data_IF_128313920929
#
_entry.id   IF_128313920929
#
_cell.length_a   1.000
_cell.length_b   1.000
_cell.length_c   1.000
_cell.angle_alpha   90.00
_cell.angle_beta   90.00
_cell.angle_gamma   90.00
#
_symmetry.space_group_name_H-M   'P 1'
#
loop_
_entity.id
_entity.type
_entity.pdbx_description
1 polymer ?
#
# COMPACT_ATOMS: atom_id res chain seq x y z
N UNK A 1 13.03 -6.51 22.83
CA UNK A 1 11.64 -6.31 23.00
C UNK A 1 10.77 -7.36 22.20
N UNK A 2 10.37 -8.62 22.61
CA UNK A 2 9.75 -9.53 21.98
C UNK A 2 9.25 -9.34 20.60
N UNK A 3 9.54 -10.09 19.64
CA UNK A 3 9.09 -10.45 17.93
C UNK A 3 7.80 -11.53 18.64
N UNK A 4 6.67 -10.64 18.53
CA UNK A 4 5.23 -11.85 18.88
C UNK A 4 4.93 -12.75 17.73
N UNK A 5 5.05 -14.05 18.06
CA UNK A 5 4.93 -15.30 17.41
C UNK A 5 3.93 -15.30 16.40
N UNK A 6 3.86 -15.17 14.95
CA UNK A 6 3.04 -15.00 14.41
C UNK A 6 1.92 -16.08 14.29
N UNK A 7 1.99 -16.69 14.87
CA UNK A 7 0.93 -18.06 15.45
C UNK A 7 0.21 -17.52 15.90
N UNK A 8 0.82 -16.76 17.18
CA UNK A 8 -0.36 -16.56 18.47
C UNK A 8 -1.12 -15.14 17.70
N UNK A 9 -0.72 -14.35 16.47
CA UNK A 9 -1.89 -13.58 15.99
C UNK A 9 -2.72 -14.18 14.87
N UNK A 10 -2.27 -15.31 14.62
CA UNK A 10 -3.08 -16.14 13.37
C UNK A 10 -4.39 -16.83 14.21
N UNK A 11 -3.36 -17.49 15.37
CA UNK A 11 -4.69 -17.79 16.56
C UNK A 11 -5.83 -16.90 17.21
N UNK A 12 -5.55 -15.56 17.37
CA UNK A 12 -6.51 -14.90 17.52
C UNK A 12 -7.45 -14.04 16.46
N UNK A 13 -7.38 -14.69 15.32
CA UNK A 13 -8.03 -14.38 14.09
C UNK A 13 -8.58 -15.23 14.04
N UNK A 14 -8.29 -16.56 14.64
CA UNK A 14 -9.39 -17.60 14.26
C UNK A 14 -8.81 -18.28 12.65
N UNK A 15 -8.09 -18.63 12.68
CA UNK A 15 -7.29 -18.55 10.74
C UNK A 15 -6.99 -19.93 11.04
N UNK A 16 -6.87 -21.07 11.08
CA UNK A 16 -6.41 -22.84 11.40
C UNK A 16 -5.53 -22.47 9.80
N UNK A 17 -4.67 -22.86 10.96
CA UNK A 17 -3.23 -22.85 10.23
C UNK A 17 -2.61 -24.12 9.85
N UNK A 18 -2.64 -24.77 8.76
CA UNK A 18 -2.31 -26.32 8.39
C UNK A 18 -0.71 -26.07 8.40
N UNK A 19 -0.34 -27.28 8.95
CA UNK A 19 1.09 -27.26 9.12
C UNK A 19 1.60 -28.51 8.36
N UNK A 20 2.38 -28.81 7.79
CA UNK A 20 2.91 -29.95 6.88
C UNK A 20 3.25 -31.02 7.54
N UNK A 21 2.81 -32.23 7.87
CA UNK A 21 3.32 -33.63 8.83
C UNK A 21 4.35 -33.97 8.25
N UNK A 22 5.63 -33.95 9.38
CA UNK A 22 6.86 -34.59 8.98
C UNK A 22 7.69 -33.48 8.50
N UNK A 23 8.50 -32.89 9.35
CA UNK A 23 9.74 -32.03 9.16
C UNK A 23 10.48 -32.00 10.58
N UNK A 24 11.28 -32.46 11.42
CA UNK A 24 11.59 -31.53 12.51
C UNK A 24 12.55 -30.54 12.69
N UNK A 25 12.43 -29.70 13.15
CA UNK A 25 13.39 -28.44 13.92
C UNK A 25 15.17 -29.10 13.82
N UNK A 26 15.88 -27.77 12.96
CA UNK A 26 16.83 -27.14 13.88
C UNK A 26 16.84 -26.02 13.92
N UNK A 27 17.09 -25.15 14.71
CA UNK A 27 17.70 -23.79 14.79
C UNK A 27 18.88 -23.84 15.29
N UNK A 28 20.11 -22.78 14.27
CA UNK A 28 21.33 -22.58 14.86
C UNK A 28 21.57 -21.20 14.51
N UNK A 29 22.07 -20.46 15.40
CA UNK A 29 22.75 -19.30 15.41
C UNK A 29 24.11 -19.40 15.01
N UNK A 30 24.72 -18.44 13.89
CA UNK A 30 26.42 -18.17 14.00
C UNK A 30 27.00 -17.07 13.42
N UNK A 31 27.14 -16.06 14.37
CA UNK A 31 27.93 -14.75 13.84
C UNK A 31 28.77 -14.91 13.02
N UNK A 32 28.91 -13.73 12.07
CA UNK A 32 30.39 -13.97 11.33
C UNK A 32 30.08 -12.34 10.89
N UNK A 33 31.38 -11.68 10.91
CA UNK A 33 31.75 -10.35 10.78
C UNK A 33 32.47 -9.91 9.24
N UNK A 34 31.76 -8.47 8.63
CA UNK A 34 32.38 -7.60 8.51
C UNK A 34 33.19 -8.14 6.40
N UNK A 35 32.58 -7.76 5.50
CA UNK A 35 33.45 -6.38 5.00
C UNK A 35 32.61 -6.39 3.94
N UNK A 36 32.73 -4.26 3.61
CA UNK A 36 32.71 -3.99 2.23
C UNK A 36 32.01 -4.41 1.34
N UNK A 37 30.90 -3.14 0.72
CA UNK A 37 31.67 -2.96 -0.81
C UNK A 37 30.54 -1.31 -0.31
N UNK A 38 31.08 -0.32 -1.17
CA UNK A 38 30.66 1.29 -1.11
C UNK A 38 29.45 1.84 -1.66
N UNK A 39 28.97 2.54 -1.44
CA UNK A 39 27.22 2.84 -2.47
C UNK A 39 28.13 3.42 -3.67
N UNK A 40 27.85 2.62 -4.77
CA UNK A 40 28.25 2.71 -5.85
C UNK A 40 26.97 3.90 -6.46
N UNK A 41 27.70 5.08 -6.65
CA UNK A 41 27.03 6.19 -7.25
C UNK A 41 26.51 6.43 -8.45
N UNK A 42 24.94 6.21 -8.41
CA UNK A 42 23.85 6.27 -9.75
C UNK A 42 23.17 7.24 -8.87
N UNK A 43 23.33 8.32 -8.31
CA UNK A 43 22.26 8.77 -8.16
C UNK A 43 22.49 10.64 -8.51
N UNK A 44 22.48 10.80 -9.67
CA UNK A 44 21.72 12.28 -9.87
C UNK A 44 20.50 12.78 -10.70
N UNK A 45 20.13 11.50 -11.32
CA UNK A 45 19.29 12.02 -12.22
C UNK A 45 17.51 11.41 -11.73
N UNK A 46 17.76 9.83 -11.32
CA UNK A 46 16.43 9.37 -10.87
C UNK A 46 15.79 9.95 -9.48
N UNK A 47 17.00 10.33 -8.64
CA UNK A 47 16.98 11.45 -7.63
C UNK A 47 16.17 12.38 -7.63
N UNK A 48 16.86 13.35 -8.92
CA UNK A 48 16.39 14.65 -8.86
C UNK A 48 14.58 14.62 -9.43
N UNK A 49 14.44 13.52 -10.04
CA UNK A 49 13.56 13.43 -10.64
C UNK A 49 12.12 13.44 -9.53
N UNK A 50 12.17 12.20 -8.63
CA UNK A 50 11.66 12.40 -7.37
C UNK A 50 11.24 13.37 -6.57
N UNK A 51 12.51 13.92 -5.76
CA UNK A 51 12.21 15.12 -5.42
C UNK A 51 11.63 16.10 -5.90
N UNK A 52 11.31 16.45 -7.34
CA UNK A 52 10.69 17.52 -7.86
C UNK A 52 9.58 16.86 -7.89
N UNK A 53 9.18 15.46 -8.12
CA UNK A 53 7.42 15.16 -7.67
C UNK A 53 7.09 15.62 -6.89
N UNK A 54 8.11 14.87 -5.38
CA UNK A 54 7.44 15.47 -4.11
C UNK A 54 7.06 16.91 -4.15
N UNK A 55 8.10 18.02 -4.64
CA UNK A 55 7.93 19.04 -4.34
C UNK A 55 6.66 19.62 -5.24
N UNK A 56 6.55 19.05 -6.41
CA UNK A 56 5.27 19.22 -7.25
C UNK A 56 3.90 19.10 -6.39
N UNK A 57 4.02 17.61 -5.80
CA UNK A 57 2.52 17.50 -4.99
C UNK A 57 2.49 18.40 -3.51
N UNK A 58 3.76 18.90 -3.27
CA UNK A 58 3.97 19.79 -2.02
C UNK A 58 3.32 21.08 -1.96
N UNK A 59 3.08 21.60 -3.31
CA UNK A 59 3.07 22.68 -4.05
C UNK A 59 1.66 22.79 -4.20
N UNK A 60 1.04 21.60 -4.91
CA UNK A 60 0.29 21.51 -5.97
C UNK A 60 -1.51 22.24 -5.32
N UNK A 61 -1.86 22.91 -6.41
CA UNK A 61 -2.86 24.01 -6.16
C UNK A 61 -4.35 23.49 -6.80
N UNK A 62 -4.21 22.36 -8.16
CA UNK A 62 -5.07 21.92 -9.29
C UNK A 62 -6.41 21.67 -8.49
N UNK A 63 -6.76 21.30 -7.38
CA UNK A 63 -8.21 21.06 -7.35
C UNK A 63 -8.73 21.73 -6.01
N UNK A 64 -10.03 22.36 -5.65
CA UNK A 64 -10.10 23.00 -4.22
C UNK A 64 -9.37 22.19 -2.95
N UNK A 65 -9.57 21.14 -3.24
CA UNK A 65 -8.45 20.18 -1.69
C UNK A 65 -7.51 20.84 -1.23
N UNK A 66 -6.71 21.85 -1.73
CA UNK A 66 -5.40 22.95 -1.31
C UNK A 66 -5.77 23.15 -0.51
N UNK A 67 -7.19 24.00 -0.47
CA UNK A 67 -6.92 25.37 0.12
C UNK A 67 -7.98 24.63 1.48
N UNK A 68 -8.37 23.33 2.17
CA UNK A 68 -8.38 22.68 3.34
C UNK A 68 -8.05 21.92 4.19
N UNK A 69 -6.10 21.22 3.38
CA UNK A 69 -5.59 20.41 3.46
C UNK A 69 -4.93 21.27 4.62
N UNK A 70 -4.17 20.52 5.80
CA UNK A 70 -3.27 20.71 6.61
C UNK A 70 -1.80 20.41 5.86
N UNK A 71 -1.34 18.87 5.37
CA UNK A 71 -0.24 18.72 4.64
C UNK A 71 -1.07 17.80 3.86
N UNK A 72 0.15 17.83 2.56
CA UNK A 72 -0.26 16.84 1.30
C UNK A 72 0.27 15.54 2.02
N UNK A 73 -0.40 14.31 1.46
CA UNK A 73 0.36 13.12 1.82
C UNK A 73 0.97 12.57 0.51
N UNK A 74 2.20 12.31 0.10
CA UNK A 74 2.50 11.98 -1.12
C UNK A 74 2.85 10.33 -1.23
N UNK A 75 3.41 9.78 -0.22
CA UNK A 75 3.45 8.17 0.19
C UNK A 75 4.59 8.03 1.29
N UNK A 76 4.90 7.38 1.17
CA UNK A 76 5.83 6.95 2.13
C UNK A 76 6.44 5.33 2.22
N UNK A 77 7.42 4.43 2.17
CA UNK A 77 7.88 3.53 2.05
C UNK A 77 9.28 3.86 1.25
N UNK A 78 9.59 2.53 0.58
CA UNK A 78 11.12 2.02 0.04
C UNK A 78 10.40 2.63 -1.45
N UNK A 79 11.52 2.90 -2.20
CA UNK A 79 11.33 3.70 -3.45
C UNK A 79 11.60 2.72 -4.61
N UNK A 80 12.30 1.65 -3.69
CA UNK A 80 12.52 0.05 -4.82
C UNK A 80 11.60 -1.03 -4.05
N UNK A 81 10.06 -0.89 -3.66
CA UNK A 81 9.87 -1.87 -3.57
C UNK A 81 9.02 -2.68 -4.28
N UNK A 82 9.07 -3.84 -4.20
CA UNK A 82 8.50 -4.44 -5.20
C UNK A 82 6.56 -4.66 -4.80
N UNK A 83 6.50 -4.15 -4.11
CA UNK A 83 4.62 -4.25 -3.55
C UNK A 83 4.16 -2.73 -3.49
N UNK A 84 2.79 -2.17 -4.13
CA UNK A 84 2.62 -0.81 -3.87
C UNK A 84 1.66 -1.02 -3.79
N UNK A 85 0.99 0.03 -2.30
CA UNK A 85 -0.66 -0.25 -1.76
C UNK A 85 -1.14 0.87 -2.04
N UNK A 86 -2.47 0.71 -2.54
CA UNK A 86 -3.22 2.40 -2.58
C UNK A 86 -4.14 2.27 -2.14
N UNK A 87 -4.64 3.14 -1.47
CA UNK A 87 -5.49 3.67 -0.81
C UNK A 87 -6.40 4.67 -1.78
N UNK A 88 -7.27 5.46 -0.49
CA UNK A 88 -8.52 6.04 -1.78
C UNK A 88 -7.85 7.63 -1.94
N UNK A 89 -7.99 8.00 -0.27
CA UNK A 89 -7.45 9.53 0.18
C UNK A 89 -7.19 9.49 1.66
N UNK A 90 -5.87 10.63 2.11
CA UNK A 90 -5.88 10.96 3.34
C UNK A 90 -7.22 10.73 4.26
N UNK A 91 -6.89 10.52 5.74
CA UNK A 91 -7.52 10.80 6.60
C UNK A 91 -7.49 12.16 7.51
N UNK A 92 -7.82 12.26 8.59
CA UNK A 92 -7.34 13.12 9.39
C UNK A 92 -6.13 13.18 9.86
N UNK A 93 -5.94 11.96 10.55
CA UNK A 93 -4.60 11.72 11.21
C UNK A 93 -2.86 12.10 10.01
N UNK A 94 -3.71 11.66 8.37
CA UNK A 94 -2.95 11.11 7.63
C UNK A 94 -2.28 12.83 7.25
N UNK A 95 -3.56 13.41 7.11
CA UNK A 95 -3.63 15.24 7.11
C UNK A 95 -2.31 15.97 8.24
N UNK A 96 -2.77 15.20 9.08
CA UNK A 96 -2.16 15.94 10.25
C UNK A 96 -0.30 15.56 10.21
N UNK A 97 -0.19 14.52 9.88
CA UNK A 97 1.42 14.07 9.69
C UNK A 97 1.83 14.38 8.30
N UNK A 98 1.20 13.96 7.35
CA UNK A 98 1.61 14.11 6.25
C UNK A 98 2.25 12.67 6.03
N UNK A 99 1.78 11.58 6.17
CA UNK A 99 1.94 10.48 6.58
C UNK A 99 0.77 9.41 5.76
N UNK A 100 1.04 8.73 5.19
CA UNK A 100 -0.49 7.66 4.34
C UNK A 100 -0.67 6.23 5.59
N UNK A 101 -1.94 6.23 6.18
CA UNK A 101 -2.41 5.39 6.86
C UNK A 101 -1.21 5.05 8.18
N UNK A 102 -1.35 6.06 8.93
CA UNK A 102 -1.48 6.27 10.45
C UNK A 102 -2.31 6.33 11.15
N UNK A 103 -3.28 6.14 10.79
CA UNK A 103 -4.82 5.85 11.57
C UNK A 103 -5.16 4.50 12.28
N UNK A 104 -6.01 3.99 12.80
CA UNK A 104 -6.65 2.83 12.85
C UNK A 104 -6.66 1.73 11.60
N UNK A 105 -6.69 2.49 10.58
CA UNK A 105 -6.72 2.18 9.06
C UNK A 105 -5.99 1.12 8.90
N UNK A 106 -4.50 2.20 9.37
CA UNK A 106 -3.26 2.24 9.31
C UNK A 106 -2.59 0.88 9.76
N UNK A 107 -2.69 1.12 11.12
CA UNK A 107 -2.04 0.13 11.99
C UNK A 107 -2.87 -1.06 11.69
N UNK A 108 -4.08 -1.27 11.15
CA UNK A 108 -4.75 -2.66 10.27
C UNK A 108 -4.00 -3.07 9.07
N UNK A 109 -3.72 -2.25 8.39
CA UNK A 109 -2.80 -2.52 7.11
C UNK A 109 -1.13 -2.81 7.43
N UNK A 110 -0.45 -2.34 8.62
CA UNK A 110 0.74 -2.44 9.15
C UNK A 110 0.20 -3.98 9.33
N UNK A 111 -0.28 -4.69 10.43
CA UNK A 111 -0.59 -5.97 10.82
C UNK A 111 -0.95 -6.91 9.59
N UNK A 112 -2.09 -6.37 8.78
CA UNK A 112 -1.97 -7.55 6.85
C UNK A 112 -0.38 -7.41 6.47
N UNK A 113 0.28 -6.18 6.30
CA UNK A 113 1.64 -6.39 5.60
C UNK A 113 2.78 -7.41 6.23
N UNK A 114 2.40 -7.56 7.49
CA UNK A 114 3.39 -7.92 8.71
C UNK A 114 3.11 -9.71 8.72
N UNK A 115 1.59 -9.92 8.42
CA UNK A 115 1.34 -11.23 8.04
C UNK A 115 1.64 -11.70 6.65
N UNK A 116 1.53 -11.05 5.32
CA UNK A 116 2.37 -11.35 4.75
C UNK A 116 4.17 -11.46 4.61
N UNK A 117 5.02 -11.43 5.73
CA UNK A 117 6.34 -11.34 5.99
C UNK A 117 6.93 -10.14 5.58
N UNK A 118 6.08 -9.00 5.66
CA UNK A 118 6.12 -7.46 5.07
C UNK A 118 6.39 -6.10 5.92
N UNK A 119 7.10 -5.72 6.24
CA UNK A 119 7.51 -4.39 6.76
C UNK A 119 6.85 -3.09 5.90
N UNK A 120 6.60 -1.67 6.51
CA UNK A 120 6.09 -0.98 6.08
C UNK A 120 7.24 -0.35 4.94
N UNK A 121 8.81 -0.67 5.74
CA UNK A 121 9.72 -0.19 5.25
C UNK A 121 10.47 -0.93 3.25
N UNK A 122 9.31 -2.05 3.54
CA UNK A 122 9.91 -2.80 2.38
C UNK A 122 9.10 -2.78 1.03
N UNK A 123 7.72 -1.81 1.82
CA UNK A 123 6.31 -1.71 0.92
C UNK A 123 6.15 -0.05 0.18
N UNK A 124 5.59 -0.16 -0.64
CA UNK A 124 5.49 1.44 -1.26
C UNK A 124 3.68 1.73 -0.56
N UNK A 125 3.36 2.66 -0.30
CA UNK A 125 2.01 2.71 0.34
C UNK A 125 1.92 4.33 -0.04
N UNK A 126 0.65 4.65 -1.34
CA UNK A 126 0.22 5.69 -1.50
C UNK A 126 -1.44 5.75 -1.48
N UNK A 127 -2.03 7.23 -1.61
CA UNK A 127 -3.30 7.20 -1.83
C UNK A 127 -3.65 7.66 -3.02
N UNK A 128 -4.65 7.30 -3.96
CA UNK A 128 -4.96 8.00 -5.38
C UNK A 128 -4.99 9.54 -4.93
N UNK A 129 -6.01 10.33 -3.88
CA UNK A 129 -5.97 11.44 -3.51
C UNK A 129 -4.68 11.67 -2.75
N UNK A 130 -3.96 13.08 -2.98
CA UNK A 130 -2.69 13.49 -1.94
C UNK A 130 -3.36 14.45 -0.84
N UNK A 131 -4.06 14.64 -1.07
CA UNK A 131 -5.07 15.78 -0.22
C UNK A 131 -6.02 15.16 0.61
N UNK A 132 -6.86 15.42 1.78
CA UNK A 132 -7.89 15.07 2.32
C UNK A 132 -9.32 15.76 2.03
N UNK A 133 -10.06 15.12 1.90
CA UNK A 133 -11.03 15.63 1.57
C UNK A 133 -12.28 16.13 2.86
N UNK A 134 -12.51 17.29 2.48
CA UNK A 134 -13.49 17.88 3.80
C UNK A 134 -13.92 16.84 4.37
N UNK A 135 -14.25 17.12 5.76
CA UNK A 135 -15.16 15.66 6.37
C UNK A 135 -14.98 14.16 6.18
N UNK A 136 -13.69 14.00 5.63
CA UNK A 136 -13.40 12.54 5.13
C UNK A 136 -14.44 11.74 3.93
N UNK A 137 -15.48 12.99 2.95
CA UNK A 137 -15.88 12.59 2.21
C UNK A 137 -15.70 11.88 1.14
N UNK A 138 -16.48 11.57 0.42
CA UNK A 138 -15.84 10.57 -0.67
C UNK A 138 -15.31 11.24 -2.02
N UNK A 139 -13.83 11.21 -2.49
CA UNK A 139 -13.46 11.80 -3.53
C UNK A 139 -14.39 12.06 -4.63
N UNK A 140 -14.28 13.19 -5.53
CA UNK A 140 -15.01 13.68 -6.80
C UNK A 140 -14.46 13.45 -7.86
N UNK A 141 -14.87 12.95 -9.35
CA UNK A 141 -14.06 12.70 -10.18
C UNK A 141 -13.10 13.86 -11.26
N UNK A 142 -13.55 14.87 -10.91
CA UNK A 142 -12.71 15.66 -11.15
C UNK A 142 -11.22 15.95 -9.96
N UNK A 143 -11.36 15.66 -8.44
CA UNK A 143 -10.32 15.52 -7.90
C UNK A 143 -9.45 14.76 -8.06
N UNK A 144 -10.23 13.45 -8.51
CA UNK A 144 -9.44 12.09 -9.04
C UNK A 144 -8.44 12.36 -10.42
N UNK A 145 -9.19 13.40 -11.34
CA UNK A 145 -8.81 13.56 -12.35
C UNK A 145 -7.37 14.15 -12.41
N UNK A 146 -7.59 15.06 -11.65
CA UNK A 146 -6.23 16.28 -10.93
C UNK A 146 -5.04 15.92 -10.83
N UNK A 147 -5.60 14.38 -9.67
CA UNK A 147 -4.59 14.00 -8.60
C UNK A 147 -3.77 12.82 -9.23
N UNK A 148 -4.66 11.56 -10.41
CA UNK A 148 -4.10 10.77 -10.42
C UNK A 148 -2.49 9.96 -11.07
N UNK A 149 -2.45 11.43 -12.00
CA UNK A 149 -0.96 11.75 -13.01
C UNK A 149 0.12 11.86 -11.77
N UNK A 150 0.05 11.70 -10.71
CA UNK A 150 0.73 11.88 -9.65
C UNK A 150 1.36 10.30 -8.95
N UNK A 151 0.09 9.60 -8.88
CA UNK A 151 0.08 8.15 -8.26
C UNK A 151 0.36 7.30 -9.54
N UNK A 152 0.26 7.58 -11.06
CA UNK A 152 0.82 6.92 -12.42
C UNK A 152 2.52 7.29 -12.23
N UNK A 153 2.79 8.39 -12.21
CA UNK A 153 4.41 9.09 -12.13
C UNK A 153 5.28 8.04 -10.53
N UNK A 154 4.07 7.94 -9.53
CA UNK A 154 4.96 7.85 -8.90
C UNK A 154 5.25 5.94 -8.91
N UNK A 155 4.17 5.31 -9.67
CA UNK A 155 4.51 3.96 -9.97
C UNK A 155 5.37 3.76 -10.86
N UNK A 156 5.28 4.68 -12.05
CA UNK A 156 6.18 3.96 -13.06
C UNK A 156 8.03 4.80 -12.43
N UNK A 157 7.62 6.12 -11.63
CA UNK A 157 9.07 5.63 -10.86
C UNK A 157 9.95 4.93 -10.10
N UNK A 158 8.88 4.15 -9.11
CA UNK A 158 9.44 3.10 -8.32
C UNK A 158 9.37 1.65 -9.07
N UNK A 159 8.57 1.08 -10.37
CA UNK A 159 8.47 0.03 -11.22
C UNK A 159 8.47 -1.61 -9.86
N UNK A 160 6.91 -1.43 -9.08
CA UNK A 160 6.92 -2.18 -8.45
C UNK A 160 6.23 -3.63 -9.17
N UNK A 161 6.48 -4.88 -8.76
CA UNK A 161 5.99 -6.20 -9.33
C UNK A 161 4.37 -6.42 -9.05
N UNK A 162 4.17 -5.65 -8.42
CA UNK A 162 2.58 -5.78 -8.26
C UNK A 162 1.87 -4.34 -7.40
N UNK A 163 0.65 -3.98 -7.78
CA UNK A 163 -0.20 -3.36 -7.29
C UNK A 163 -1.62 -3.33 -6.47
N UNK A 164 -1.50 -4.09 -5.15
CA UNK A 164 -2.76 -3.76 -4.22
C UNK A 164 -3.99 -2.65 -3.76
N UNK A 165 -4.49 -2.35 -4.68
CA UNK A 165 -6.18 -1.59 -4.89
C UNK A 165 -6.83 -1.66 -3.21
N UNK A 166 -6.78 -0.53 -2.46
CA UNK A 166 -7.51 -0.82 -0.57
C UNK A 166 -8.52 -0.26 -0.95
N UNK A 167 -9.93 -1.22 -1.22
CA UNK A 167 -10.93 -0.49 -1.58
C UNK A 167 -11.44 0.15 -3.12
N UNK A 168 -12.85 0.32 -2.87
CA UNK A 168 -13.39 0.57 -4.25
C UNK A 168 -12.94 1.41 -4.77
N UNK A 169 -12.66 2.69 -4.27
CA UNK A 169 -12.34 3.98 -4.91
C UNK A 169 -11.09 4.12 -5.78
N UNK A 170 -10.01 3.19 -5.22
CA UNK A 170 -8.59 2.96 -5.34
C UNK A 170 -8.55 2.28 -6.47
N UNK A 171 -9.49 0.96 -6.40
CA UNK A 171 -9.92 0.48 -7.76
C UNK A 171 -10.22 0.27 -8.98
N UNK A 172 -11.23 1.57 -8.78
CA UNK A 172 -11.94 1.98 -9.49
C UNK A 172 -11.41 3.11 -10.57
N UNK A 173 -10.42 3.84 -10.11
CA UNK A 173 -9.12 4.80 -10.42
C UNK A 173 -8.09 4.16 -11.23
N UNK A 174 -7.52 3.08 -10.58
CA UNK A 174 -6.64 2.39 -11.11
C UNK A 174 -7.11 1.53 -12.59
N UNK A 175 -8.51 1.04 -12.43
CA UNK A 175 -8.87 -0.26 -13.31
C UNK A 175 -9.61 0.90 -14.65
N UNK A 176 -9.95 2.08 -14.13
CA UNK A 176 -10.80 3.16 -14.77
C UNK A 176 -12.09 2.09 -15.42
N UNK A 177 -12.55 1.75 -14.33
CA UNK A 177 -13.88 1.15 -14.27
C UNK A 177 -14.79 1.61 -13.33
N UNK A 178 -15.95 1.36 -13.69
CA UNK A 178 -17.07 1.75 -12.33
C UNK A 178 -17.81 0.57 -12.13
N UNK A 179 -17.38 -0.18 -11.42
CA UNK A 179 -18.06 -1.46 -11.15
C UNK A 179 -17.89 -1.52 -9.73
N UNK A 180 -19.03 -2.61 -8.95
CA UNK A 180 -18.90 -2.89 -7.65
C UNK A 180 -17.10 -3.63 -7.43
N UNK A 181 -16.89 -3.43 -6.13
CA UNK A 181 -15.63 -4.31 -5.14
C UNK A 181 -15.96 -5.59 -5.60
N UNK A 182 -17.12 -5.89 -5.25
CA UNK A 182 -17.65 -7.58 -5.01
C UNK A 182 -16.79 -8.24 -6.92
N UNK A 183 -17.28 -7.40 -7.45
CA UNK A 183 -16.97 -7.91 -8.90
C UNK A 183 -15.40 -7.83 -9.71
N UNK A 184 -14.91 -6.94 -8.45
CA UNK A 184 -13.39 -6.86 -8.61
C UNK A 184 -12.24 -8.04 -8.44
N UNK A 185 -12.45 -8.32 -6.96
CA UNK A 185 -12.05 -9.02 -6.01
C UNK A 185 -11.56 -10.23 -6.30
N UNK A 186 -10.76 -10.98 -5.93
CA UNK A 186 -10.46 -12.55 -6.31
C UNK A 186 -9.86 -12.87 -7.83
N UNK A 187 -9.60 -11.83 -8.22
CA UNK A 187 -8.77 -12.24 -9.24
C UNK A 187 -7.33 -11.31 -9.69
N UNK A 188 -6.58 -10.91 -10.81
CA UNK A 188 -5.23 -10.42 -10.88
C UNK A 188 -5.69 -9.60 -11.77
N UNK A 189 -5.80 -8.40 -11.94
CA UNK A 189 -6.12 -7.34 -12.93
C UNK A 189 -5.38 -7.11 -13.85
N UNK A 190 -4.40 -6.15 -14.73
CA UNK A 190 -3.74 -5.33 -15.19
C UNK A 190 -4.04 -3.91 -14.68
N UNK A 191 -3.13 -3.19 -14.11
CA UNK A 191 -2.57 -1.62 -14.27
C UNK A 191 -3.08 -1.13 -15.44
N UNK A 192 -3.82 -0.83 -15.48
CA UNK A 192 -4.03 0.41 -17.21
C UNK A 192 -2.41 1.29 -17.59
N UNK A 193 -2.10 1.37 -16.88
CA UNK A 193 -0.38 1.57 -17.17
C UNK A 193 0.71 0.55 -16.84
N UNK A 194 1.28 0.16 -18.05
CA UNK A 194 2.51 -0.17 -17.70
C UNK A 194 2.35 -1.91 -17.85
N UNK A 195 0.89 -2.45 -17.33
CA UNK A 195 0.25 -3.54 -17.71
C UNK A 195 0.54 -4.48 -16.25
N UNK A 196 0.95 -3.69 -15.39
CA UNK A 196 1.32 -4.51 -13.83
C UNK A 196 0.58 -5.07 -13.32
N UNK A 197 0.82 -6.53 -12.51
CA UNK A 197 -0.32 -7.19 -11.80
C UNK A 197 -1.55 -6.31 -10.93
N UNK A 198 -2.19 -6.40 -10.60
CA UNK A 198 -2.73 -5.56 -9.73
C UNK A 198 -4.04 -6.67 -8.99
N UNK A 199 -4.14 -6.68 -7.63
CA UNK A 199 -4.97 -7.06 -6.80
C UNK A 199 -6.18 -6.30 -6.17
N UNK A 200 -7.07 -6.42 -6.40
CA UNK A 200 -7.98 -5.52 -5.25
C UNK A 200 -8.32 -6.39 -4.45
N UNK A 201 -8.29 -5.28 -2.98
CA UNK A 201 -9.22 -6.07 -1.12
C UNK A 201 -9.55 -5.33 -1.26
N UNK A 202 -10.58 -5.74 -0.29
CA UNK A 202 -11.17 -4.38 1.11
C UNK A 202 -10.43 -3.22 1.41
N UNK A 203 -10.56 -2.02 1.88
CA UNK A 203 -10.15 -0.80 2.42
C UNK A 203 -10.05 -1.87 3.69
N UNK A 204 -8.91 -1.28 4.45
CA UNK A 204 -8.74 -1.54 5.82
C UNK A 204 -9.54 -1.01 6.73
N UNK A 205 -9.97 0.47 6.70
CA UNK A 205 -11.49 0.92 7.30
C UNK A 205 -12.25 -0.03 7.34
N UNK A 206 -12.97 -0.16 5.90
CA UNK A 206 -14.21 -1.22 6.11
C UNK A 206 -14.29 -2.39 7.07
N UNK A 207 -12.63 -2.97 6.91
CA UNK A 207 -12.39 -4.48 7.72
C UNK A 207 -12.45 -4.13 9.65
N UNK A 208 -12.19 -2.92 9.34
CA UNK A 208 -12.75 -2.76 10.88
C UNK A 208 -14.05 -2.67 11.62
N UNK A 209 -14.89 -2.06 10.76
CA UNK A 209 -16.38 -2.12 10.63
C UNK A 209 -17.06 -3.28 10.41
N UNK A 210 -16.40 -4.20 9.35
CA UNK A 210 -17.09 -5.86 8.97
C UNK A 210 -15.79 -6.62 9.27
N UNK A 211 -15.51 -7.09 10.19
CA UNK A 211 -14.17 -8.30 10.79
C UNK A 211 -14.29 -9.29 9.96
N UNK A 212 -15.71 -10.01 9.70
CA UNK A 212 -16.13 -11.22 8.58
C UNK A 212 -15.74 -11.04 8.01
N UNK A 213 -14.88 -9.85 7.10
CA UNK A 213 -14.36 -9.94 5.44
C UNK A 213 -12.91 -10.16 5.87
N UNK A 214 -12.37 -9.81 6.54
CA UNK A 214 -10.78 -10.35 7.17
C UNK A 214 -10.21 -11.53 6.34
N UNK A 215 -10.93 -12.79 6.33
CA UNK A 215 -10.37 -13.86 5.92
C UNK A 215 -10.91 -13.83 4.28
N UNK A 216 -11.77 -12.84 3.62
CA UNK A 216 -11.66 -12.66 2.07
C UNK A 216 -10.50 -11.53 1.54
N UNK A 217 -9.98 -10.99 2.63
CA UNK A 217 -9.02 -10.12 2.31
C UNK A 217 -7.89 -10.35 2.26
N UNK A 218 -7.67 -11.40 3.05
CA UNK A 218 -6.57 -12.56 3.16
C UNK A 218 -6.04 -13.57 1.89
N UNK A 219 -7.40 -13.63 1.44
CA UNK A 219 -7.20 -14.73 -0.12
C UNK A 219 -6.88 -14.04 -0.98
N UNK A 220 -7.67 -12.39 -1.06
CA UNK A 220 -6.80 -11.24 -1.92
C UNK A 220 -5.16 -11.29 -1.85
N UNK A 221 -4.91 -11.04 -0.79
CA UNK A 221 -3.22 -10.52 -0.67
C UNK A 221 -2.69 -12.25 -0.74
N UNK A 222 -3.14 -13.20 -0.35
CA UNK A 222 -2.53 -14.43 -1.00
C UNK A 222 -2.36 -14.93 -2.73
N UNK A 223 -3.23 -14.32 -3.31
CA UNK A 223 -3.26 -13.87 -4.32
C UNK A 223 -2.43 -13.02 -5.09
N UNK A 224 -2.26 -12.23 -4.05
CA UNK A 224 -1.37 -11.05 -4.86
C UNK A 224 0.03 -11.56 -4.55
N UNK A 225 -0.09 -12.29 -3.58
CA UNK A 225 1.66 -12.55 -3.34
C UNK A 225 1.99 -14.02 -4.29
N UNK A 226 0.70 -15.09 -4.88
CA UNK A 226 1.12 -15.63 -5.83
C UNK A 226 1.15 -15.44 -7.09
N UNK A 227 0.96 -14.21 -7.46
CA UNK A 227 1.12 -13.41 -8.82
C UNK A 227 2.49 -12.86 -9.31
N UNK A 228 3.34 -12.70 -8.18
CA UNK A 228 4.62 -12.37 -8.27
C UNK A 228 5.66 -13.39 -7.55
N UNK A 229 5.38 -14.57 -7.54
CA UNK A 229 6.06 -15.45 -7.02
C UNK A 229 6.39 -16.43 -8.22
#
# INVERSE_FOLDING_TARGET
>A
MVMADRNAYLAEMEVVCWRRRGSSVAAEHAAGSAMGSSPNQAGTAAGVSWEKLQREVASCTRCALHDSRRNTVFGSGSTDADWFFVGEAPGREEDRQGIPFVGRAGQLLSAMLFSLGLSHEEVYIANVLKCRPPDNRDPQGVEVNNCESFLHRQVAHIGPRIIVALGRFAAQALLQQDVAISQLRGKVHQYNIDQLPLVVTYHPAYLLRSPTAKAKSWQDLMLARSAIE
#
